data_IF_491045061549
#
_entry.id   IF_491045061549
#
_cell.length_a   1.000
_cell.length_b   1.000
_cell.length_c   1.000
_cell.angle_alpha   90.00
_cell.angle_beta   90.00
_cell.angle_gamma   90.00
#
_symmetry.space_group_name_H-M   'P 1'
#
loop_
_entity.id
_entity.type
_entity.pdbx_description
1 polymer ?
#
# COMPACT_ATOMS: atom_id res chain seq x y z
N UNK A 1 16.47 -2.74 -1.38
CA UNK A 1 15.89 -4.03 -1.62
C UNK A 1 14.35 -3.87 -2.52
N UNK A 2 14.24 -4.93 -3.06
CA UNK A 2 12.74 -4.68 -3.43
C UNK A 2 12.19 -5.64 -3.19
N UNK A 3 10.59 -5.53 -3.70
CA UNK A 3 9.84 -5.96 -3.43
C UNK A 3 8.72 -6.32 -4.09
N UNK A 4 8.73 -7.51 -4.53
CA UNK A 4 7.41 -7.68 -5.72
C UNK A 4 5.95 -7.89 -5.14
N UNK A 5 5.05 -7.05 -5.63
CA UNK A 5 4.05 -6.83 -5.05
C UNK A 5 2.83 -7.29 -5.95
N UNK A 6 1.73 -7.36 -5.97
CA UNK A 6 0.54 -7.73 -6.80
C UNK A 6 -0.56 -6.55 -6.38
N UNK A 7 0.05 -5.21 -6.91
CA UNK A 7 -0.69 -3.74 -6.52
C UNK A 7 -2.19 -3.84 -7.24
N UNK A 8 -3.29 -3.49 -6.77
CA UNK A 8 -4.59 -3.82 -7.81
C UNK A 8 -4.69 -5.14 -8.99
N UNK A 9 -3.92 -5.82 -8.55
CA UNK A 9 -4.20 -7.13 -9.68
C UNK A 9 -3.12 -7.12 -10.17
N UNK A 10 -2.39 -5.83 -10.24
CA UNK A 10 -0.95 -6.19 -11.69
C UNK A 10 0.45 -6.19 -10.64
N UNK A 11 1.50 -7.18 -11.31
CA UNK A 11 2.63 -7.40 -10.26
C UNK A 11 3.84 -5.76 -10.74
N UNK A 12 4.02 -5.79 -9.44
CA UNK A 12 5.10 -4.20 -9.35
C UNK A 12 6.27 -4.99 -8.92
N UNK A 13 7.17 -3.99 -9.40
CA UNK A 13 8.54 -4.23 -8.32
C UNK A 13 8.47 -2.63 -7.65
N UNK A 14 8.59 -2.98 -6.27
CA UNK A 14 8.91 -1.72 -5.53
C UNK A 14 10.34 -1.60 -4.86
N UNK A 15 10.85 -0.81 -5.25
CA UNK A 15 12.28 -0.18 -4.67
C UNK A 15 12.40 0.22 -2.87
N UNK A 16 12.99 -0.43 -2.28
CA UNK A 16 13.29 0.59 -1.16
C UNK A 16 11.76 0.56 -0.60
N UNK A 17 11.17 0.11 -0.85
CA UNK A 17 9.65 -0.08 0.26
C UNK A 17 9.46 -0.95 1.18
N UNK A 18 9.45 -0.71 2.67
CA UNK A 18 9.24 -1.66 3.87
C UNK A 18 7.61 -2.16 3.99
N UNK A 19 6.99 -0.81 4.11
CA UNK A 19 5.82 -0.49 4.84
C UNK A 19 4.66 0.07 4.04
N UNK A 20 3.43 -0.46 4.15
CA UNK A 20 2.27 0.32 3.84
C UNK A 20 2.53 1.61 3.73
N UNK A 21 3.24 2.75 4.91
CA UNK A 21 2.83 4.16 4.75
C UNK A 21 3.88 4.46 3.62
N UNK A 22 5.69 3.59 3.41
CA UNK A 22 6.17 3.77 2.45
C UNK A 22 5.96 3.81 0.70
N UNK A 23 4.97 2.16 0.66
CA UNK A 23 4.36 2.42 -0.41
C UNK A 23 3.41 3.29 -0.54
N UNK A 24 2.53 3.97 -0.02
CA UNK A 24 1.76 4.94 -0.49
C UNK A 24 2.47 5.95 -0.74
N UNK A 25 3.49 6.46 -0.02
CA UNK A 25 3.95 7.91 -0.18
C UNK A 25 5.01 7.86 -1.78
N UNK A 26 5.18 6.45 -1.99
CA UNK A 26 5.88 6.10 -2.93
C UNK A 26 4.87 6.01 -4.34
N UNK A 27 4.20 6.00 -4.47
CA UNK A 27 3.11 5.93 -5.20
C UNK A 27 2.31 7.46 -5.48
N UNK A 28 2.78 8.80 -4.68
CA UNK A 28 2.15 9.87 -4.71
C UNK A 28 1.29 9.82 -4.25
N UNK A 29 0.57 9.23 -3.06
CA UNK A 29 -0.82 9.10 -2.99
C UNK A 29 -0.52 9.88 -1.72
N UNK A 30 -1.79 10.22 -1.02
CA UNK A 30 -2.14 11.30 0.31
C UNK A 30 -2.48 9.71 1.11
N UNK A 31 -2.59 9.34 1.91
CA UNK A 31 -2.36 8.32 3.35
C UNK A 31 -3.93 8.65 3.81
N UNK A 32 -4.57 9.83 3.76
CA UNK A 32 -5.28 10.56 4.65
C UNK A 32 -6.84 10.33 3.24
N UNK A 33 -6.47 9.89 1.99
CA UNK A 33 -7.36 9.74 0.63
C UNK A 33 -7.62 8.21 0.29
N UNK A 34 -6.69 7.33 0.97
CA UNK A 34 -6.74 6.31 0.67
C UNK A 34 -7.27 5.09 1.42
N UNK A 35 -7.69 3.79 1.00
CA UNK A 35 -7.72 2.95 2.00
C UNK A 35 -7.14 1.66 1.20
N UNK A 36 -6.29 1.38 2.55
CA UNK A 36 -5.41 0.12 1.87
C UNK A 36 -6.10 -1.68 2.51
N UNK A 37 -6.11 -2.23 1.45
CA UNK A 37 -6.01 -3.83 1.79
C UNK A 37 -4.82 -4.65 1.82
N UNK A 38 -4.43 -5.19 2.45
CA UNK A 38 -3.10 -5.96 2.55
C UNK A 38 -3.71 -7.51 2.95
N UNK A 39 -3.54 -8.64 1.46
CA UNK A 39 -3.75 -10.03 1.65
C UNK A 39 -5.25 -9.89 2.60
N UNK A 40 -6.01 -9.09 1.81
CA UNK A 40 -7.62 -9.23 2.02
C UNK A 40 -8.14 -8.76 3.62
N UNK A 41 -7.12 -7.77 4.08
CA UNK A 41 -7.08 -7.70 5.29
C UNK A 41 -7.23 -5.92 4.88
N UNK A 42 -8.50 -5.28 6.05
CA UNK A 42 -8.00 -3.60 6.12
C UNK A 42 -6.92 -3.41 6.64
N UNK A 43 -6.18 -2.20 6.22
CA UNK A 43 -4.91 -1.87 6.94
C UNK A 43 -5.62 -0.77 7.60
N UNK A 44 -5.81 -0.53 8.68
CA UNK A 44 -5.90 0.99 9.35
C UNK A 44 -4.57 1.69 9.11
N UNK A 45 -5.25 3.00 8.77
CA UNK A 45 -4.28 4.54 8.62
C UNK A 45 -3.44 4.31 10.11
N UNK A 46 -3.74 4.25 11.16
CA UNK A 46 -2.80 4.29 11.75
C UNK A 46 -1.35 3.06 12.16
N UNK A 47 -2.02 2.04 11.00
CA UNK A 47 -0.55 1.25 11.29
C UNK A 47 -0.20 1.13 10.32
N UNK A 48 -0.48 2.22 8.97
CA UNK A 48 0.18 2.07 8.12
C UNK A 48 1.60 2.03 8.57
N UNK A 49 2.69 2.73 9.03
CA UNK A 49 3.88 2.31 9.11
C UNK A 49 4.68 1.66 10.30
N UNK A 50 3.37 0.72 10.59
CA UNK A 50 4.11 -0.45 11.24
C UNK A 50 3.74 -1.73 10.69
N UNK A 51 3.13 -1.60 9.52
CA UNK A 51 2.98 -3.52 8.57
C UNK A 51 3.68 -2.91 7.23
N UNK A 52 4.62 -4.21 7.79
CA UNK A 52 5.64 -4.40 7.46
C UNK A 52 4.72 -5.22 5.76
N UNK A 53 5.79 -5.07 4.07
CA UNK A 53 5.24 -5.71 3.18
C UNK A 53 6.34 -6.89 3.45
N UNK A 54 5.75 -7.55 2.48
CA UNK A 54 6.98 -8.70 2.06
C UNK A 54 6.42 -9.40 0.24
N UNK A 55 7.50 -9.82 0.03
CA UNK A 55 7.19 -10.25 -1.52
C UNK A 55 6.21 -11.49 -1.61
N UNK A 56 5.37 -10.83 -2.86
CA UNK A 56 3.99 -11.83 -3.11
C UNK A 56 2.74 -11.14 -2.22
N UNK A 57 2.60 -9.97 -1.80
CA UNK A 57 2.27 -9.64 -0.81
C UNK A 57 0.63 -9.36 -1.96
N UNK A 58 -0.42 -9.53 -1.73
CA UNK A 58 -1.51 -8.77 -2.48
C UNK A 58 -2.42 -7.32 -1.87
N UNK A 59 -1.87 -6.41 -2.07
CA UNK A 59 -2.14 -4.88 -2.05
C UNK A 59 -3.45 -4.34 -2.91
N UNK A 60 -4.23 -4.14 -2.29
CA UNK A 60 -5.19 -2.97 -3.45
C UNK A 60 -5.31 -1.76 -2.18
N UNK A 61 -5.35 -1.13 -3.23
CA UNK A 61 -5.30 0.76 -2.81
C UNK A 61 -6.13 1.27 -3.49
N UNK A 62 -7.53 1.77 -2.64
CA UNK A 62 -8.73 2.83 -3.37
C UNK A 62 -8.52 4.53 -2.98
N UNK A 63 -8.29 4.85 -3.75
CA UNK A 63 -8.44 6.49 -3.71
C UNK A 63 -9.45 7.17 -3.73
N UNK A 64 -10.01 8.01 -2.54
CA UNK A 64 -11.41 8.45 -2.36
C UNK A 64 -11.12 10.05 -3.40
N UNK A 65 -12.09 9.98 -3.95
CA UNK A 65 -12.30 11.32 -4.95
C UNK A 65 -13.47 12.50 -4.16
N UNK A 66 -13.50 13.08 -4.76
CA UNK A 66 -13.87 14.40 -3.93
C UNK A 66 -13.89 14.38 -2.38
N UNK A 67 -13.35 14.87 -1.56
CA UNK A 67 -12.66 15.12 -0.58
C UNK A 67 -13.54 15.16 0.78
N UNK A 68 -13.72 14.47 1.21
CA UNK A 68 -14.75 14.87 2.18
C UNK A 68 -13.89 14.90 3.21
#
# INVERSE_FOLDING_TARGET
MNLTLVLNGERRVMEAVRTVAELVAALGLDPRKVAVERNLEIVPRSAYGATELADGDQVEIVHFIGGG
#
